data_IF_735557534981
#
_entry.id   IF_735557534981
#
_cell.length_a   1.000
_cell.length_b   1.000
_cell.length_c   1.000
_cell.angle_alpha   90.00
_cell.angle_beta   90.00
_cell.angle_gamma   90.00
#
_symmetry.space_group_name_H-M   'P 1'
#
loop_
_entity.id
_entity.type
_entity.pdbx_description
1 polymer ?
#
# COMPACT_ATOMS: atom_id res chain seq x y z
N UNK A 1 -92.39 23.65 -79.75
CA UNK A 1 -91.42 22.26 -79.37
C UNK A 1 -90.15 23.40 -78.45
N UNK A 2 -89.64 24.08 -79.83
CA UNK A 2 -87.66 24.32 -79.76
C UNK A 2 -87.52 25.52 -78.64
N UNK A 3 -88.72 26.40 -78.69
CA UNK A 3 -88.24 27.62 -77.49
C UNK A 3 -88.90 27.16 -76.12
N UNK A 4 -89.28 25.93 -75.68
CA UNK A 4 -89.57 25.14 -74.50
C UNK A 4 -88.58 24.49 -74.12
N UNK A 5 -87.80 23.58 -74.74
CA UNK A 5 -86.37 23.03 -74.75
C UNK A 5 -85.55 24.15 -74.27
N UNK A 6 -85.14 25.09 -75.12
CA UNK A 6 -84.23 26.04 -75.10
C UNK A 6 -84.22 26.58 -73.04
N UNK A 7 -85.66 27.30 -72.94
CA UNK A 7 -86.08 27.96 -71.72
C UNK A 7 -85.03 26.65 -70.81
N UNK A 8 -85.93 25.34 -70.83
CA UNK A 8 -85.85 24.70 -70.00
C UNK A 8 -84.05 23.75 -69.59
N UNK A 9 -83.25 24.09 -70.91
CA UNK A 9 -81.34 23.94 -71.07
C UNK A 9 -81.01 25.19 -70.12
N UNK A 10 -81.19 26.45 -70.00
CA UNK A 10 -81.15 27.27 -69.54
C UNK A 10 -81.42 27.60 -68.35
N UNK A 11 -82.56 27.17 -67.87
CA UNK A 11 -82.77 27.47 -66.04
C UNK A 11 -82.51 26.02 -65.72
N UNK A 12 -82.07 24.62 -66.60
CA UNK A 12 -81.12 23.68 -65.88
C UNK A 12 -79.42 23.98 -65.64
N UNK A 13 -79.25 24.97 -66.91
CA UNK A 13 -78.19 25.38 -66.64
C UNK A 13 -77.60 26.35 -65.77
N UNK A 14 -78.64 27.63 -65.47
CA UNK A 14 -78.49 28.36 -64.16
C UNK A 14 -78.25 27.64 -62.93
N UNK A 15 -79.23 26.37 -62.72
CA UNK A 15 -79.20 26.18 -61.42
C UNK A 15 -77.75 24.87 -61.22
N UNK A 16 -77.10 24.68 -62.50
CA UNK A 16 -76.16 24.18 -62.12
C UNK A 16 -74.41 24.72 -61.96
N UNK A 17 -75.10 26.32 -62.58
CA UNK A 17 -73.55 27.27 -62.13
C UNK A 17 -73.90 27.89 -60.62
N UNK A 18 -75.54 27.97 -60.24
CA UNK A 18 -75.61 28.61 -59.04
C UNK A 18 -75.75 27.23 -57.62
N UNK A 19 -75.31 26.17 -58.35
CA UNK A 19 -74.98 24.99 -57.44
C UNK A 19 -73.15 24.59 -57.51
N UNK A 20 -72.41 25.39 -58.63
CA UNK A 20 -71.49 24.85 -58.61
C UNK A 20 -70.66 26.29 -57.89
N UNK A 21 -71.26 27.54 -57.83
CA UNK A 21 -70.66 28.84 -57.20
C UNK A 21 -70.85 28.55 -55.70
N UNK A 22 -71.94 28.35 -55.03
CA UNK A 22 -72.46 27.35 -53.52
C UNK A 22 -71.25 26.25 -53.26
N UNK A 23 -70.34 25.64 -54.32
CA UNK A 23 -69.55 24.21 -53.96
C UNK A 23 -68.20 25.03 -53.63
N UNK A 24 -67.88 26.31 -54.42
CA UNK A 24 -67.12 26.78 -54.72
C UNK A 24 -66.65 27.88 -53.47
N UNK A 25 -67.69 28.24 -53.13
CA UNK A 25 -67.47 28.88 -52.10
C UNK A 25 -67.71 28.54 -50.86
N UNK A 26 -68.41 27.36 -50.30
CA UNK A 26 -68.04 26.62 -49.83
C UNK A 26 -66.19 26.34 -49.15
N UNK A 27 -65.93 25.77 -50.54
CA UNK A 27 -64.10 25.51 -50.56
C UNK A 27 -63.73 26.41 -50.62
N UNK A 28 -63.87 27.42 -50.50
CA UNK A 28 -62.93 28.64 -50.65
C UNK A 28 -62.90 29.13 -48.95
N UNK A 29 -64.17 28.83 -48.14
CA UNK A 29 -64.37 29.12 -46.54
C UNK A 29 -63.78 27.68 -46.00
N UNK A 30 -63.39 26.88 -46.37
CA UNK A 30 -62.85 25.31 -46.03
C UNK A 30 -61.12 25.89 -45.90
N UNK A 31 -60.64 26.01 -47.42
CA UNK A 31 -59.60 26.36 -47.38
C UNK A 31 -58.93 27.50 -46.65
N UNK A 32 -59.94 28.81 -46.07
CA UNK A 32 -59.06 29.56 -45.50
C UNK A 32 -59.33 29.79 -43.99
N UNK A 33 -60.21 28.43 -43.60
CA UNK A 33 -59.83 27.93 -42.26
C UNK A 33 -58.99 26.90 -41.84
N UNK A 34 -58.00 26.30 -43.09
CA UNK A 34 -57.16 25.10 -43.27
C UNK A 34 -55.87 26.09 -43.18
N UNK A 35 -56.45 27.34 -44.13
CA UNK A 35 -54.95 28.01 -44.11
C UNK A 35 -54.91 28.88 -42.65
N UNK A 36 -55.76 29.09 -41.94
CA UNK A 36 -55.67 30.00 -40.81
C UNK A 36 -55.09 28.83 -39.79
N UNK A 37 -56.00 27.97 -39.69
CA UNK A 37 -55.00 26.92 -38.82
C UNK A 37 -53.41 26.34 -38.92
N UNK A 38 -52.91 25.91 -39.84
CA UNK A 38 -51.91 25.81 -41.01
C UNK A 38 -50.87 27.21 -40.19
N UNK A 39 -51.36 28.30 -39.97
CA UNK A 39 -50.69 29.55 -39.52
C UNK A 39 -50.67 29.59 -38.04
N UNK A 40 -51.21 29.07 -37.67
CA UNK A 40 -51.25 29.31 -35.73
C UNK A 40 -50.29 27.84 -35.85
N UNK A 41 -50.73 27.03 -36.20
CA UNK A 41 -49.67 25.95 -35.82
C UNK A 41 -48.38 26.25 -36.41
N UNK A 42 -47.92 26.53 -37.33
CA UNK A 42 -46.40 27.46 -37.91
C UNK A 42 -46.30 28.57 -36.76
N UNK A 43 -46.80 29.73 -36.11
CA UNK A 43 -46.61 30.34 -35.01
C UNK A 43 -45.86 29.67 -33.69
N UNK A 44 -47.00 28.63 -33.24
CA UNK A 44 -46.49 27.55 -32.19
C UNK A 44 -45.08 26.87 -32.31
N UNK A 45 -44.85 26.26 -33.56
CA UNK A 45 -43.69 26.10 -34.06
C UNK A 45 -42.61 26.51 -34.14
N UNK A 46 -42.74 27.75 -34.75
CA UNK A 46 -41.80 28.63 -34.64
C UNK A 46 -40.71 29.36 -32.98
N UNK A 47 -41.94 29.42 -32.28
CA UNK A 47 -41.94 29.76 -31.13
C UNK A 47 -40.99 28.21 -30.31
N UNK A 48 -41.63 26.94 -30.13
CA UNK A 48 -40.97 26.13 -29.59
C UNK A 48 -39.31 26.17 -30.36
N UNK A 49 -39.43 26.17 -31.59
CA UNK A 49 -37.69 25.87 -32.06
C UNK A 49 -37.15 26.75 -31.18
N UNK A 50 -37.57 28.56 -31.15
CA UNK A 50 -36.73 29.43 -30.69
C UNK A 50 -35.97 28.91 -29.30
N UNK A 51 -37.44 28.61 -28.38
CA UNK A 51 -37.17 28.27 -26.88
C UNK A 51 -36.25 26.56 -26.72
N UNK A 52 -36.15 25.69 -27.45
CA UNK A 52 -35.16 24.96 -27.70
C UNK A 52 -33.88 25.43 -28.29
N UNK A 53 -34.25 26.32 -29.37
CA UNK A 53 -32.29 26.51 -29.50
C UNK A 53 -32.08 27.94 -28.14
N UNK A 54 -32.67 28.55 -27.52
CA UNK A 54 -32.09 29.31 -26.18
C UNK A 54 -31.70 27.82 -25.06
N UNK A 55 -32.52 26.85 -25.13
CA UNK A 55 -32.02 25.94 -24.42
C UNK A 55 -30.33 25.13 -24.94
N UNK A 56 -30.71 25.03 -25.86
CA UNK A 56 -29.47 24.81 -26.39
C UNK A 56 -28.09 25.05 -25.95
N UNK A 57 -28.30 26.51 -26.49
CA UNK A 57 -27.33 27.42 -26.22
C UNK A 57 -26.52 27.72 -25.14
N UNK A 58 -27.66 27.56 -24.21
CA UNK A 58 -27.65 27.52 -22.46
C UNK A 58 -26.46 26.61 -22.28
N UNK A 59 -27.82 25.21 -22.47
CA UNK A 59 -26.75 23.98 -22.05
C UNK A 59 -25.07 23.88 -22.33
N UNK A 60 -24.73 24.02 -24.60
CA UNK A 60 -23.71 24.47 -24.70
C UNK A 60 -22.59 24.95 -23.60
N UNK A 61 -22.80 26.06 -23.75
CA UNK A 61 -22.22 27.15 -22.63
C UNK A 61 -21.54 26.32 -21.22
N UNK A 62 -22.97 25.95 -20.53
CA UNK A 62 -22.43 25.00 -19.47
C UNK A 62 -21.83 23.48 -19.70
N UNK A 63 -21.86 23.00 -20.64
CA UNK A 63 -20.85 22.20 -21.06
C UNK A 63 -19.46 22.45 -21.39
N UNK A 64 -19.39 23.71 -22.09
CA UNK A 64 -17.88 24.34 -22.31
C UNK A 64 -17.21 24.66 -20.82
N UNK A 65 -18.28 25.26 -20.02
CA UNK A 65 -17.46 25.26 -18.74
C UNK A 65 -16.83 24.20 -17.76
N UNK A 66 -17.80 23.50 -17.72
CA UNK A 66 -17.07 21.91 -17.30
C UNK A 66 -16.42 21.44 -17.92
N UNK A 67 -15.98 21.59 -19.15
CA UNK A 67 -14.97 20.84 -20.07
C UNK A 67 -13.32 21.33 -19.19
N UNK A 68 -13.62 22.88 -19.78
CA UNK A 68 -12.07 23.90 -19.28
C UNK A 68 -12.35 23.14 -17.72
N UNK A 69 -13.42 23.35 -16.94
CA UNK A 69 -12.80 22.47 -15.18
C UNK A 69 -12.18 21.13 -15.08
N UNK A 70 -12.61 20.18 -16.09
CA UNK A 70 -12.25 19.07 -16.36
C UNK A 70 -10.76 19.11 -16.90
N UNK A 71 -10.55 19.56 -17.59
CA UNK A 71 -8.79 20.03 -17.75
C UNK A 71 -8.07 20.77 -17.29
N UNK A 72 -8.87 21.72 -16.29
CA UNK A 72 -7.97 22.00 -15.23
C UNK A 72 -7.58 21.03 -13.73
N UNK A 73 -8.82 20.05 -13.73
CA UNK A 73 -8.72 19.35 -12.51
C UNK A 73 -7.89 17.98 -13.25
N UNK A 74 -7.44 17.73 -14.02
CA UNK A 74 -7.03 16.68 -14.54
C UNK A 74 -5.20 17.22 -14.53
N UNK A 75 -4.94 18.06 -14.70
CA UNK A 75 -3.48 19.04 -14.87
C UNK A 75 -3.39 18.65 -13.69
N UNK A 76 -4.12 19.28 -12.30
CA UNK A 76 -4.06 19.39 -10.67
C UNK A 76 -4.39 17.86 -10.47
N UNK A 77 -4.41 17.12 -11.27
CA UNK A 77 -4.13 16.02 -10.41
C UNK A 77 -3.32 14.94 -11.11
N UNK A 78 -2.42 14.95 -11.88
CA UNK A 78 -1.14 14.70 -12.29
C UNK A 78 -0.13 15.14 -11.58
N UNK A 79 -0.03 16.84 -11.43
CA UNK A 79 0.66 17.33 -10.38
C UNK A 79 0.35 16.76 -8.70
N UNK A 80 -0.29 16.36 -8.39
CA UNK A 80 -0.71 15.80 -7.08
C UNK A 80 -0.07 14.32 -6.90
N UNK A 81 -0.58 13.50 -8.09
CA UNK A 81 0.41 12.31 -8.37
C UNK A 81 1.83 12.35 -8.38
N UNK A 82 2.78 13.10 -9.26
CA UNK A 82 4.26 13.41 -8.77
C UNK A 82 4.38 13.82 -7.46
N UNK A 83 3.98 14.66 -7.12
CA UNK A 83 4.35 15.36 -5.40
C UNK A 83 3.89 13.80 -4.90
N UNK A 84 3.25 12.91 -5.11
CA UNK A 84 3.12 11.75 -3.79
C UNK A 84 3.80 10.60 -4.34
N UNK A 85 4.00 10.72 -5.55
CA UNK A 85 5.39 9.93 -5.97
C UNK A 85 6.57 10.29 -5.02
N UNK A 86 6.79 11.50 -5.03
CA UNK A 86 8.00 12.16 -4.47
C UNK A 86 7.84 12.33 -3.22
N UNK A 87 7.14 12.28 -2.50
CA UNK A 87 6.62 12.17 -0.83
C UNK A 87 6.79 10.75 -0.25
N UNK A 88 6.58 9.79 -1.07
CA UNK A 88 5.98 8.11 -0.99
C UNK A 88 7.60 7.65 -1.35
N UNK A 89 8.73 8.28 -2.13
CA UNK A 89 10.32 7.87 -1.70
C UNK A 89 10.61 8.80 -0.60
N UNK A 90 10.04 9.50 -0.18
CA UNK A 90 10.78 10.43 0.93
C UNK A 90 10.50 9.83 2.16
N UNK A 91 9.15 9.24 2.39
CA UNK A 91 8.83 8.73 3.68
C UNK A 91 10.03 7.34 3.74
N UNK A 92 9.92 6.73 2.12
CA UNK A 92 10.62 5.05 2.69
C UNK A 92 12.08 5.63 2.86
N UNK A 93 12.79 6.19 2.37
CA UNK A 93 14.21 6.84 2.69
C UNK A 93 14.14 7.26 4.23
N UNK A 94 13.29 7.81 4.82
CA UNK A 94 12.92 8.24 5.91
C UNK A 94 12.86 7.46 7.24
N UNK A 95 12.19 5.59 6.72
CA UNK A 95 12.07 4.40 7.18
C UNK A 95 13.23 4.12 7.58
N UNK A 96 13.73 3.44 6.22
CA UNK A 96 15.44 3.28 5.90
C UNK A 96 16.47 3.89 7.06
N UNK A 97 16.66 4.80 7.03
CA UNK A 97 17.15 5.87 7.95
C UNK A 97 16.71 5.81 9.27
N UNK A 98 15.67 5.98 9.64
CA UNK A 98 15.25 5.30 10.59
C UNK A 98 15.82 4.10 11.18
N UNK A 99 15.28 2.93 10.55
CA UNK A 99 15.83 1.83 10.89
C UNK A 99 17.50 1.67 11.03
N UNK A 100 17.94 2.14 10.26
CA UNK A 100 19.50 2.23 10.47
C UNK A 100 20.33 2.70 11.55
N UNK A 101 19.52 3.69 11.86
CA UNK A 101 19.28 4.94 13.38
C UNK A 101 19.27 3.87 14.72
N UNK A 102 18.17 3.18 14.44
CA UNK A 102 17.32 2.19 15.74
C UNK A 102 19.16 1.30 15.30
N UNK A 103 19.16 1.33 14.90
CA UNK A 103 19.90 -0.44 14.81
C UNK A 103 21.40 -0.31 15.22
N UNK A 104 21.79 0.81 14.41
CA UNK A 104 23.23 1.47 14.95
C UNK A 104 23.50 1.61 16.41
N UNK A 105 22.09 2.52 16.71
CA UNK A 105 22.23 3.01 18.20
C UNK A 105 22.31 1.36 18.86
N UNK A 106 21.37 0.37 18.91
CA UNK A 106 21.35 -0.61 19.79
C UNK A 106 22.16 -1.69 19.25
N UNK A 107 23.63 -1.18 18.26
CA UNK A 107 24.51 -2.48 17.69
C UNK A 107 25.39 -2.44 18.61
N UNK A 108 25.49 -2.36 19.70
CA UNK A 108 26.12 -2.42 20.95
C UNK A 108 25.67 -3.73 22.04
N UNK A 109 23.97 -3.13 21.83
CA UNK A 109 23.29 -4.09 23.23
C UNK A 109 23.28 -5.29 22.67
N UNK A 110 23.16 -5.88 23.79
CA UNK A 110 22.55 -6.94 24.71
C UNK A 110 21.12 -7.46 25.24
N UNK A 111 20.18 -8.40 25.08
CA UNK A 111 19.55 -8.40 25.60
C UNK A 111 19.02 -9.81 26.41
N UNK A 112 19.20 -10.27 27.44
CA UNK A 112 19.66 -10.99 29.08
C UNK A 112 17.57 -11.14 28.80
N UNK A 113 16.80 -12.69 28.82
CA UNK A 113 15.63 -13.06 29.13
C UNK A 113 15.88 -14.37 29.86
N UNK A 114 15.17 -14.11 30.92
CA UNK A 114 14.88 -14.96 31.76
C UNK A 114 14.82 -14.83 33.36
N UNK A 115 15.95 -13.99 33.48
CA UNK A 115 16.82 -13.78 35.02
C UNK A 115 15.40 -13.15 35.92
N UNK A 116 15.37 -13.85 37.09
CA UNK A 116 14.36 -13.03 38.13
C UNK A 116 14.04 -12.06 38.70
N UNK A 117 13.33 -11.51 38.72
CA UNK A 117 13.31 -10.06 39.22
C UNK A 117 13.34 -9.98 40.56
N UNK A 118 13.93 -10.90 41.71
CA UNK A 118 13.83 -10.60 42.96
C UNK A 118 15.46 -10.80 43.12
N UNK A 119 16.32 -10.61 42.04
CA UNK A 119 17.56 -10.51 42.22
C UNK A 119 18.46 -9.14 42.26
N UNK A 120 16.75 -8.25 41.43
CA UNK A 120 17.41 -6.98 40.89
C UNK A 120 17.25 -5.55 42.29
N UNK A 121 16.73 -6.44 43.21
CA UNK A 121 16.41 -5.21 44.93
C UNK A 121 18.40 -5.80 45.22
N UNK A 122 18.95 -6.82 44.99
CA UNK A 122 20.02 -6.96 45.89
C UNK A 122 21.42 -6.80 45.17
N UNK A 123 21.35 -6.61 43.69
CA UNK A 123 22.68 -6.65 42.85
C UNK A 123 22.37 -5.78 41.51
N UNK A 124 23.49 -5.33 41.07
CA UNK A 124 23.64 -4.35 39.83
C UNK A 124 23.46 -5.36 38.98
N UNK A 125 22.86 -4.96 37.78
CA UNK A 125 22.42 -6.00 36.82
C UNK A 125 24.31 -5.98 36.06
N UNK A 126 25.32 -5.72 36.40
CA UNK A 126 26.79 -5.44 35.92
C UNK A 126 26.88 -6.67 36.87
N UNK A 127 26.76 -7.06 38.09
CA UNK A 127 27.33 -8.32 38.21
C UNK A 127 26.76 -9.39 37.95
N UNK A 128 25.48 -9.24 37.31
CA UNK A 128 24.65 -10.50 37.27
C UNK A 128 25.40 -10.97 35.41
N UNK A 129 25.76 -9.85 35.24
CA UNK A 129 26.26 -10.21 33.63
C UNK A 129 27.82 -11.16 34.07
N UNK A 130 28.66 -10.49 34.67
CA UNK A 130 29.85 -11.06 35.48
C UNK A 130 29.59 -12.77 36.17
N UNK A 131 28.51 -12.70 36.49
CA UNK A 131 28.07 -14.24 37.05
C UNK A 131 27.74 -14.98 36.06
N UNK A 132 27.27 -14.64 35.00
CA UNK A 132 27.00 -15.92 33.95
C UNK A 132 27.56 -15.36 33.25
N UNK A 133 28.83 -15.07 32.72
CA UNK A 133 30.04 -15.07 32.18
C UNK A 133 31.15 -15.99 32.84
N UNK A 134 31.25 -15.89 34.32
CA UNK A 134 31.96 -16.97 34.55
C UNK A 134 31.48 -18.13 34.84
N UNK A 135 30.25 -18.73 35.15
CA UNK A 135 29.62 -20.00 34.95
C UNK A 135 29.19 -20.51 33.87
N UNK A 136 29.40 -19.54 32.63
CA UNK A 136 29.01 -19.74 30.96
C UNK A 136 30.03 -20.33 30.20
N UNK A 137 30.81 -19.13 30.64
CA UNK A 137 32.22 -18.60 29.58
C UNK A 137 33.30 -18.40 30.15
N UNK A 138 33.86 -19.47 30.83
CA UNK A 138 35.28 -19.27 31.15
C UNK A 138 36.53 -18.93 30.26
N UNK A 139 35.97 -18.94 29.37
CA UNK A 139 37.19 -18.40 28.03
C UNK A 139 37.38 -17.13 28.21
N UNK A 140 36.11 -16.42 27.96
CA UNK A 140 35.87 -14.80 27.52
C UNK A 140 36.62 -14.26 29.23
N UNK A 141 37.69 -13.75 29.10
CA UNK A 141 38.64 -13.28 29.44
C UNK A 141 38.01 -11.69 30.36
N UNK A 142 38.23 -11.43 31.87
CA UNK A 142 37.69 -10.99 32.62
C UNK A 142 37.87 -9.35 31.97
N UNK A 143 38.40 -9.18 30.82
CA UNK A 143 38.14 -7.74 30.35
C UNK A 143 37.02 -7.01 29.73
N UNK A 144 36.07 -8.00 29.31
CA UNK A 144 34.47 -7.85 28.32
C UNK A 144 33.79 -7.05 29.71
N UNK A 145 33.97 -7.64 30.65
CA UNK A 145 33.02 -7.46 32.16
C UNK A 145 33.34 -5.70 32.62
N UNK A 146 34.37 -5.34 32.42
CA UNK A 146 35.03 -4.12 32.34
C UNK A 146 34.35 -2.89 31.49
N UNK A 147 33.76 -3.28 30.77
CA UNK A 147 33.28 -2.40 29.54
C UNK A 147 31.97 -2.87 29.29
N UNK A 148 31.03 -2.81 30.49
CA UNK A 148 29.49 -2.37 30.30
C UNK A 148 29.59 -0.99 30.35
N UNK A 149 28.74 -0.24 29.78
CA UNK A 149 28.54 0.82 29.15
C UNK A 149 27.28 1.81 30.64
N UNK A 150 25.98 0.69 30.11
CA UNK A 150 24.60 0.96 31.33
C UNK A 150 23.82 -0.52 31.01
N UNK A 151 23.44 -0.75 32.01
CA UNK A 151 21.73 -2.05 32.33
C UNK A 151 20.87 -1.48 32.76
N UNK A 152 19.70 -1.94 31.86
CA UNK A 152 18.88 -1.12 32.32
C UNK A 152 17.82 -3.00 32.30
N UNK A 153 16.38 -2.98 33.07
CA UNK A 153 15.48 -3.50 32.70
C UNK A 153 14.40 -3.06 31.73
N UNK A 154 14.04 -3.37 30.97
CA UNK A 154 12.88 -3.59 30.01
C UNK A 154 11.84 -3.71 29.80
N UNK A 155 10.54 -3.40 30.29
CA UNK A 155 10.38 -1.70 30.33
C UNK A 155 10.73 -1.00 31.48
N UNK A 156 11.05 -0.41 32.09
CA UNK A 156 11.43 0.09 33.16
C UNK A 156 10.64 -0.05 34.60
N UNK A 157 9.15 -0.20 33.99
CA UNK A 157 8.25 -0.13 34.80
C UNK A 157 7.48 -2.01 34.75
N UNK A 158 7.31 -2.21 36.12
CA UNK A 158 6.51 -3.65 36.25
C UNK A 158 5.28 -3.69 35.73
N UNK A 159 4.71 -4.42 34.79
CA UNK A 159 3.32 -5.26 34.58
C UNK A 159 2.97 -6.02 35.55
N UNK A 160 1.93 -5.63 36.61
CA UNK A 160 1.36 -6.49 37.38
C UNK A 160 0.92 -7.59 36.50
N UNK A 161 0.32 -7.59 35.87
CA UNK A 161 -0.28 -8.34 34.66
C UNK A 161 0.54 -9.51 34.02
N UNK A 162 1.85 -9.19 34.07
CA UNK A 162 2.89 -9.99 33.18
C UNK A 162 3.95 -10.93 34.07
N UNK A 163 3.94 -12.49 33.95
CA UNK A 163 3.89 -13.46 34.86
C UNK A 163 5.97 -13.48 34.64
N UNK A 164 5.84 -13.51 33.09
CA UNK A 164 7.43 -13.26 32.46
C UNK A 164 8.29 -12.28 33.11
N UNK A 165 9.48 -12.29 33.49
CA UNK A 165 10.57 -11.60 34.08
C UNK A 165 10.90 -10.53 32.89
N UNK A 166 10.99 -9.19 33.23
CA UNK A 166 11.49 -8.40 32.09
C UNK A 166 13.16 -8.81 31.89
N UNK A 167 12.90 -7.84 30.52
CA UNK A 167 14.35 -8.57 30.03
C UNK A 167 15.31 -7.19 30.51
N UNK A 168 16.82 -7.87 30.68
CA UNK A 168 17.77 -6.53 30.72
C UNK A 168 18.34 -6.57 29.73
N UNK A 169 18.67 -5.32 29.67
CA UNK A 169 19.61 -4.72 28.28
C UNK A 169 20.89 -4.11 28.56
N UNK A 170 21.67 -4.44 28.42
CA UNK A 170 22.92 -4.28 28.69
C UNK A 170 23.70 -3.64 27.45
N UNK A 171 24.41 -2.16 27.28
CA UNK A 171 24.92 -1.52 26.21
C UNK A 171 26.47 -2.10 26.72
N UNK A 172 27.23 -2.63 25.82
CA UNK A 172 28.50 -2.39 25.92
C UNK A 172 29.42 -1.64 25.20
N UNK A 173 30.35 -1.39 25.65
CA UNK A 173 31.74 -0.47 24.97
C UNK A 173 32.17 -0.27 23.58
N UNK A 174 32.19 -1.73 23.16
CA UNK A 174 32.75 -1.94 21.57
C UNK A 174 32.07 -3.51 21.37
N UNK A 175 31.60 -3.18 19.91
CA UNK A 175 30.78 -4.56 19.20
C UNK A 175 31.32 -5.66 19.66
N UNK A 176 32.77 -5.73 19.32
CA UNK A 176 33.25 -6.86 19.53
C UNK A 176 33.33 -7.97 20.17
N UNK A 177 33.13 -7.42 21.47
CA UNK A 177 32.56 -7.92 22.82
C UNK A 177 31.41 -8.66 22.64
N UNK A 178 30.07 -7.78 21.94
CA UNK A 178 29.09 -8.40 21.89
C UNK A 178 29.24 -9.65 21.32
N UNK A 179 29.94 -9.33 19.99
CA UNK A 179 29.46 -10.49 19.13
C UNK A 179 30.42 -11.77 19.68
N UNK A 180 31.66 -11.69 20.82
CA UNK A 180 32.07 -12.79 21.04
C UNK A 180 31.25 -13.46 21.73
N UNK A 181 30.07 -12.32 22.96
CA UNK A 181 29.14 -13.33 23.86
C UNK A 181 28.53 -14.05 22.89
N UNK A 182 27.76 -13.29 21.97
CA UNK A 182 26.79 -13.71 21.34
C UNK A 182 27.28 -15.37 20.73
N UNK A 183 28.84 -15.19 20.20
CA UNK A 183 29.07 -16.46 19.42
C UNK A 183 28.71 -17.47 20.66
N UNK A 184 30.05 -17.24 21.66
CA UNK A 184 29.87 -18.08 22.69
C UNK A 184 28.68 -18.74 22.96
N UNK A 185 27.47 -18.02 23.06
CA UNK A 185 26.13 -18.35 23.22
C UNK A 185 25.62 -19.35 22.42
N UNK A 186 25.97 -19.07 21.38
CA UNK A 186 25.34 -20.04 20.48
C UNK A 186 25.90 -20.92 20.31
N UNK A 187 27.19 -21.13 20.64
CA UNK A 187 28.31 -22.74 20.57
C UNK A 187 27.58 -23.02 22.36
N UNK A 188 27.40 -22.66 23.04
CA UNK A 188 27.23 -23.23 23.98
C UNK A 188 25.40 -24.12 24.42
N UNK A 189 24.90 -23.12 23.21
CA UNK A 189 23.31 -23.50 23.14
C UNK A 189 22.55 -23.41 24.37
N UNK A 190 22.88 -24.04 25.81
CA UNK A 190 22.15 -23.89 27.33
C UNK A 190 23.15 -23.08 28.24
N UNK A 191 22.36 -22.10 28.42
CA UNK A 191 23.21 -20.78 29.37
C UNK A 191 22.01 -20.99 30.75
N UNK A 192 23.08 -20.66 31.25
CA UNK A 192 22.54 -20.96 33.06
C UNK A 192 22.44 -20.12 33.82
N UNK A 193 21.69 -19.25 34.80
CA UNK A 193 22.38 -18.85 36.01
C UNK A 193 21.73 -18.98 36.75
N UNK A 194 22.70 -19.62 38.00
CA UNK A 194 22.31 -20.07 38.77
C UNK A 194 21.35 -21.52 39.16
N UNK A 195 21.57 -21.98 38.17
CA UNK A 195 20.79 -23.22 37.12
C UNK A 195 19.52 -22.62 36.76
N UNK A 196 18.88 -21.69 36.44
CA UNK A 196 17.73 -21.09 35.97
C UNK A 196 18.25 -21.24 34.52
N UNK A 197 18.09 -21.64 33.44
CA UNK A 197 17.85 -21.36 31.73
C UNK A 197 17.47 -19.87 31.41
N UNK A 198 18.53 -19.34 30.81
CA UNK A 198 18.80 -18.26 30.34
C UNK A 198 18.63 -17.88 28.70
N UNK A 199 18.74 -16.71 27.92
CA UNK A 199 18.82 -16.45 26.82
C UNK A 199 19.58 -15.23 26.44
N UNK A 200 20.52 -15.13 25.77
CA UNK A 200 21.41 -13.79 25.63
C UNK A 200 20.79 -13.48 23.71
N UNK A 201 20.75 -12.40 23.73
CA UNK A 201 19.96 -12.40 22.29
C UNK A 201 20.72 -10.89 21.98
N UNK A 202 20.99 -10.75 20.47
CA UNK A 202 21.04 -9.40 19.98
C UNK A 202 19.86 -8.75 20.25
N UNK A 203 19.81 -7.23 20.46
CA UNK A 203 18.57 -5.95 20.79
C UNK A 203 18.69 -5.30 19.16
N UNK A 204 17.59 -5.33 18.73
CA UNK A 204 17.35 -4.98 17.12
C UNK A 204 15.93 -4.42 17.14
N UNK A 205 16.00 -3.48 16.05
CA UNK A 205 14.77 -3.15 15.94
C UNK A 205 13.48 -3.58 15.14
N UNK A 206 12.76 -3.55 15.43
CA UNK A 206 11.60 -4.21 14.79
C UNK A 206 11.37 -4.85 13.97
N UNK A 207 11.50 -3.60 12.55
CA UNK A 207 11.84 -4.33 11.29
C UNK A 207 12.93 -4.99 10.95
N UNK A 208 13.90 -4.88 12.00
CA UNK A 208 15.05 -5.74 11.45
C UNK A 208 14.80 -7.30 12.06
N UNK A 209 14.03 -7.32 13.21
CA UNK A 209 13.52 -8.16 13.40
C UNK A 209 11.96 -9.29 12.53
N UNK A 210 11.66 -8.74 12.32
CA UNK A 210 10.32 -8.64 11.51
C UNK A 210 11.34 -9.26 9.87
N UNK A 211 11.84 -8.78 9.14
CA UNK A 211 13.39 -9.19 8.13
C UNK A 211 14.06 -10.12 8.43
N UNK A 212 14.31 -10.89 9.76
CA UNK A 212 14.94 -11.68 10.16
C UNK A 212 13.81 -12.90 10.55
N UNK A 213 12.76 -12.49 10.78
CA UNK A 213 11.39 -13.91 10.67
C UNK A 213 11.26 -13.70 8.85
N UNK A 214 11.67 -13.14 8.43
CA UNK A 214 11.25 -13.55 7.16
C UNK A 214 12.40 -14.50 6.60
N UNK A 215 13.12 -14.62 7.05
CA UNK A 215 14.34 -15.74 6.19
C UNK A 215 14.61 -17.16 7.24
N UNK A 216 13.35 -16.87 8.41
CA UNK A 216 13.82 -17.98 9.27
C UNK A 216 13.52 -19.03 8.52
N UNK A 217 12.08 -19.10 7.51
CA UNK A 217 11.66 -20.56 6.51
C UNK A 217 12.93 -20.91 5.90
N UNK A 218 13.17 -19.98 5.12
CA UNK A 218 14.43 -19.85 3.99
C UNK A 218 15.75 -20.39 5.03
N UNK A 219 15.78 -20.22 5.79
CA UNK A 219 17.18 -20.92 6.62
C UNK A 219 16.95 -22.02 6.89
N UNK A 220 15.33 -22.37 7.35
CA UNK A 220 15.35 -23.71 7.46
C UNK A 220 15.52 -24.45 6.38
N UNK A 221 15.15 -24.61 5.24
CA UNK A 221 15.42 -25.02 4.19
C UNK A 221 16.66 -25.51 3.56
N UNK A 222 17.42 -23.97 3.89
CA UNK A 222 18.99 -24.52 3.40
C UNK A 222 19.64 -25.36 3.95
N UNK A 223 18.94 -24.84 5.77
CA UNK A 223 20.05 -25.97 7.00
C UNK A 223 20.10 -27.72 6.25
N UNK A 224 18.49 -27.71 6.15
CA UNK A 224 18.37 -29.02 5.41
C UNK A 224 18.96 -29.56 4.26
N UNK A 225 19.38 -28.56 3.79
CA UNK A 225 20.14 -28.67 2.11
C UNK A 225 21.73 -28.63 2.34
N UNK A 226 21.94 -28.56 3.34
CA UNK A 226 23.93 -28.45 3.80
C UNK A 226 24.36 -27.40 3.27
N UNK A 227 23.49 -26.12 2.91
CA UNK A 227 24.24 -24.73 2.35
C UNK A 227 24.96 -24.31 3.22
N UNK A 228 24.91 -24.67 5.13
CA UNK A 228 25.62 -23.96 5.84
C UNK A 228 25.06 -22.33 6.21
N UNK A 229 23.85 -21.98 6.04
CA UNK A 229 23.27 -20.67 6.12
C UNK A 229 23.36 -19.79 6.87
N UNK A 230 24.07 -18.52 7.43
CA UNK A 230 24.37 -17.28 8.15
C UNK A 230 24.07 -16.27 7.96
N UNK A 231 22.84 -15.97 8.96
CA UNK A 231 22.08 -14.68 9.42
C UNK A 231 22.99 -13.49 9.51
N UNK A 232 23.46 -12.45 9.00
CA UNK A 232 24.53 -11.34 9.26
C UNK A 232 23.57 -10.17 9.13
N UNK A 233 24.26 -9.31 10.51
CA UNK A 233 23.30 -8.42 10.97
C UNK A 233 23.45 -7.31 9.36
N UNK A 234 22.55 -6.54 9.39
CA UNK A 234 21.17 -6.18 10.49
C UNK A 234 20.07 -7.47 10.11
N UNK A 235 20.15 -8.13 8.65
CA UNK A 235 19.14 -8.95 8.14
C UNK A 235 19.60 -9.70 7.14
N UNK A 236 21.25 -9.93 6.34
CA UNK A 236 21.32 -10.67 5.43
C UNK A 236 21.88 -12.32 5.69
N UNK A 237 21.29 -12.91 4.88
CA UNK A 237 21.11 -14.26 4.51
C UNK A 237 22.70 -14.38 4.01
N UNK A 238 23.30 -14.75 4.19
CA UNK A 238 24.77 -15.60 3.62
C UNK A 238 24.87 -16.94 3.57
N UNK A 239 25.16 -17.45 2.34
CA UNK A 239 25.52 -19.44 2.20
C UNK A 239 26.64 -19.56 2.15
N UNK A 240 27.14 -20.60 1.66
CA UNK A 240 28.20 -21.18 0.41
C UNK A 240 27.02 -21.98 -0.54
N UNK A 241 27.85 -21.53 -1.82
CA UNK A 241 26.84 -21.70 -3.12
C UNK A 241 28.12 -22.18 -4.26
N UNK A 242 28.71 -23.15 -4.92
CA UNK A 242 29.43 -23.46 -5.75
C UNK A 242 30.69 -23.11 -5.48
N UNK A 243 31.47 -23.00 -4.28
CA UNK A 243 32.54 -22.58 -3.53
C UNK A 243 32.64 -21.04 -3.18
N UNK A 244 31.82 -20.44 -3.63
CA UNK A 244 31.50 -18.96 -3.48
C UNK A 244 30.85 -19.12 -2.06
N UNK A 245 30.94 -17.50 -1.22
CA UNK A 245 30.13 -17.39 0.01
C UNK A 245 29.14 -16.26 -0.74
N UNK A 246 28.03 -16.27 -1.10
CA UNK A 246 26.93 -15.35 -1.97
C UNK A 246 25.99 -14.94 -0.17
N UNK A 247 25.53 -13.27 -0.44
CA UNK A 247 25.47 -12.64 0.72
C UNK A 247 23.69 -11.77 -0.03
N UNK A 248 22.46 -12.33 0.35
CA UNK A 248 21.68 -11.29 0.14
C UNK A 248 21.17 -10.48 0.89
N UNK A 249 20.03 -9.35 0.96
CA UNK A 249 20.13 -8.17 2.04
C UNK A 249 18.61 -8.16 1.52
N UNK A 250 17.79 -8.81 0.52
CA UNK A 250 16.19 -9.18 0.27
C UNK A 250 16.31 -10.14 -0.50
N UNK A 251 14.54 -10.59 -0.38
CA UNK A 251 14.32 -11.64 -1.07
C UNK A 251 14.17 -12.01 -2.50
N UNK A 252 14.13 -10.30 -2.87
CA UNK A 252 13.35 -10.18 -4.31
C UNK A 252 14.59 -10.46 -4.49
N UNK A 253 15.90 -9.67 -4.62
CA UNK A 253 17.52 -10.15 -5.16
C UNK A 253 17.91 -11.70 -4.99
N UNK A 254 17.59 -12.49 -4.34
CA UNK A 254 17.77 -13.91 -3.68
C UNK A 254 17.07 -14.55 -4.84
N UNK A 255 15.46 -14.24 -5.02
CA UNK A 255 14.89 -14.98 -5.85
C UNK A 255 15.37 -14.48 -7.57
N UNK A 256 15.62 -13.31 -7.88
CA UNK A 256 16.49 -13.15 -8.92
C UNK A 256 17.91 -14.17 -8.97
N UNK A 257 18.72 -14.28 -7.98
CA UNK A 257 19.57 -15.03 -8.25
C UNK A 257 19.10 -16.97 -8.06
N UNK A 258 18.12 -16.88 -7.72
CA UNK A 258 17.60 -17.87 -7.88
C UNK A 258 16.70 -18.66 -8.87
N UNK A 259 16.51 -17.74 -10.06
CA UNK A 259 16.12 -17.82 -11.37
C UNK A 259 17.19 -18.43 -12.01
N UNK A 260 18.47 -18.00 -12.29
CA UNK A 260 19.74 -18.12 -13.14
C UNK A 260 20.12 -19.75 -12.16
N UNK A 261 20.11 -20.06 -11.24
CA UNK A 261 20.71 -21.69 -10.90
C UNK A 261 19.15 -22.52 -10.88
N UNK A 262 19.26 -23.65 -11.15
CA UNK A 262 17.75 -24.49 -11.23
C UNK A 262 17.91 -25.61 -9.96
N UNK A 263 19.11 -25.46 -9.94
CA UNK A 263 19.46 -26.46 -8.31
C UNK A 263 18.65 -25.96 -7.04
N UNK A 264 19.09 -24.29 -6.48
CA UNK A 264 18.75 -23.52 -5.85
C UNK A 264 16.97 -23.20 -6.03
N UNK A 265 16.90 -22.72 -7.14
CA UNK A 265 15.06 -22.42 -7.75
C UNK A 265 13.91 -24.16 -6.93
N UNK A 266 14.77 -25.28 -7.52
CA UNK A 266 14.04 -26.08 -7.06
C UNK A 266 14.05 -26.89 -5.36
N UNK A 267 15.06 -26.05 -4.57
CA UNK A 267 14.86 -26.00 -3.22
C UNK A 267 14.45 -24.91 -2.59
N UNK A 268 14.25 -23.89 -3.00
CA UNK A 268 13.14 -22.86 -2.82
C UNK A 268 12.18 -22.64 -3.18
N UNK A 269 11.87 -23.74 -4.15
CA UNK A 269 10.39 -23.07 -4.75
C UNK A 269 9.63 -22.99 -4.12
N UNK A 270 8.72 -23.65 -2.67
CA UNK A 270 7.69 -23.43 -2.19
C UNK A 270 7.82 -22.04 -1.41
N UNK A 271 8.94 -21.55 -1.24
CA UNK A 271 9.07 -20.38 -0.24
C UNK A 271 9.32 -18.89 -0.84
N UNK A 272 9.78 -18.67 -1.82
CA UNK A 272 9.97 -18.09 -2.74
C UNK A 272 9.26 -17.41 -3.88
#
# INVERSE_FOLDING_TARGET
>A
MIVKLIQNLEIKMESQINSLETRIEKMQERFNKDLEEIKKSQYIMNNAINEIKNTLEATNSRITEAEDRISELEDRMVEINESERIKEKQIKRNEDNLRDLQDNIKCYNIRIIGVPEEEDKKKDHEKILEEIIVENFPKLGKEIITQVQETQRVPNRINPRRNTPRHILIKLTKIKHKEQILKAAREKQQITHKGIPIRITADLSIETLQARREWQDILKMMKENNLQPRLLYPARISFKYEGEIKSFSDKQKLREFCTTKPALQQILKDIL
#
